data_IF_829876883517
#
_entry.id   IF_829876883517
#
_cell.length_a   1.000
_cell.length_b   1.000
_cell.length_c   1.000
_cell.angle_alpha   90.00
_cell.angle_beta   90.00
_cell.angle_gamma   90.00
#
_symmetry.space_group_name_H-M   'P 1'
#
loop_
_entity.id
_entity.type
_entity.pdbx_description
1 polymer ?
#
# COMPACT_ATOMS: atom_id res chain seq x y z
N UNK A 1 -7.16 6.12 -9.37
CA UNK A 1 -6.35 5.20 -9.51
C UNK A 1 -6.70 3.78 -9.02
N UNK A 2 -6.71 2.50 -9.86
CA UNK A 2 -6.15 1.08 -8.66
C UNK A 2 -5.01 0.36 -8.98
N UNK A 3 -4.26 0.54 -7.66
CA UNK A 3 -3.13 -0.08 -7.99
C UNK A 3 -2.92 -1.63 -7.78
N UNK A 4 -2.60 -1.83 -9.31
CA UNK A 4 -2.12 -3.32 -8.88
C UNK A 4 -0.63 -3.86 -8.60
N UNK A 5 -0.52 -3.69 -7.48
CA UNK A 5 0.60 -3.70 -6.51
C UNK A 5 1.47 -5.40 -6.77
N UNK A 6 0.67 -6.77 -7.41
CA UNK A 6 1.65 -7.59 -7.89
C UNK A 6 2.56 -7.23 -9.15
N UNK A 7 1.67 -6.26 -9.97
CA UNK A 7 2.72 -6.00 -11.39
C UNK A 7 3.75 -4.68 -11.20
N UNK A 8 3.23 -3.90 -10.47
CA UNK A 8 3.92 -3.03 -9.90
C UNK A 8 5.56 -3.59 -9.06
N UNK A 9 4.82 -4.26 -8.18
CA UNK A 9 6.46 -5.29 -7.61
C UNK A 9 7.20 -5.69 -8.48
N UNK A 10 6.43 -6.47 -9.86
CA UNK A 10 7.44 -7.37 -10.58
C UNK A 10 8.43 -6.09 -11.22
N UNK A 11 7.80 -5.68 -11.80
CA UNK A 11 8.50 -4.26 -12.67
C UNK A 11 9.23 -3.59 -12.00
N UNK A 12 9.08 -3.17 -10.39
CA UNK A 12 9.89 -2.31 -10.14
C UNK A 12 11.19 -3.14 -9.46
N UNK A 13 10.91 -4.33 -9.03
CA UNK A 13 12.11 -5.23 -8.99
C UNK A 13 13.16 -6.17 -9.92
N UNK A 14 12.14 -6.27 -11.34
CA UNK A 14 12.21 -6.22 -12.43
C UNK A 14 12.82 -7.87 -12.70
N UNK A 15 11.66 -8.61 -11.64
CA UNK A 15 11.63 -10.25 -11.20
C UNK A 15 10.41 -10.56 -11.38
N UNK A 16 9.87 -11.69 -11.99
CA UNK A 16 8.47 -12.74 -12.07
C UNK A 16 8.62 -13.03 -10.75
N UNK A 17 7.05 -13.05 -10.16
CA UNK A 17 7.19 -13.57 -8.80
C UNK A 17 6.88 -15.35 -8.94
N UNK A 18 6.54 -16.13 -10.07
CA UNK A 18 6.57 -17.11 -9.51
C UNK A 18 8.12 -17.77 -9.92
N UNK A 19 8.80 -17.23 -10.50
CA UNK A 19 10.74 -17.77 -10.87
C UNK A 19 11.30 -17.19 -8.99
N UNK A 20 11.04 -16.15 -8.90
CA UNK A 20 11.45 -15.58 -7.93
C UNK A 20 11.13 -16.64 -6.38
N UNK A 21 9.89 -16.63 -6.12
CA UNK A 21 9.20 -17.90 -5.39
C UNK A 21 9.74 -19.11 -5.64
N UNK A 22 9.99 -19.56 -6.29
CA UNK A 22 10.36 -21.10 -6.60
C UNK A 22 12.39 -20.56 -6.67
N UNK A 23 12.47 -19.51 -6.84
CA UNK A 23 13.90 -19.94 -6.87
C UNK A 23 14.68 -19.00 -5.83
N UNK A 24 15.26 -17.75 -5.55
CA UNK A 24 15.86 -17.07 -4.53
C UNK A 24 15.53 -16.30 -3.48
N UNK A 25 14.15 -15.99 -3.54
CA UNK A 25 13.28 -15.20 -2.74
C UNK A 25 13.70 -15.82 -0.95
N UNK A 26 13.59 -17.27 -0.70
CA UNK A 26 13.78 -17.67 0.42
C UNK A 26 15.43 -17.73 0.61
N UNK A 27 16.72 -17.77 -0.04
CA UNK A 27 17.88 -17.56 0.33
C UNK A 27 17.95 -15.84 0.72
N UNK A 28 17.36 -14.72 0.02
CA UNK A 28 17.81 -13.97 0.01
C UNK A 28 17.32 -13.28 1.65
N UNK A 29 15.65 -14.02 1.89
CA UNK A 29 15.28 -13.77 3.50
C UNK A 29 15.67 -14.51 4.29
N UNK A 30 16.87 -15.09 4.26
CA UNK A 30 17.75 -16.01 5.05
C UNK A 30 18.47 -15.06 5.18
N UNK A 31 19.51 -14.82 4.34
CA UNK A 31 20.61 -13.92 4.26
C UNK A 31 20.30 -12.06 4.51
N UNK A 32 18.96 -11.95 5.04
CA UNK A 32 18.72 -10.57 5.33
C UNK A 32 19.09 -9.63 4.20
N UNK A 33 18.89 -10.43 2.94
CA UNK A 33 19.13 -8.82 1.57
C UNK A 33 17.70 -8.56 1.71
N UNK A 34 16.23 -9.36 1.79
CA UNK A 34 15.44 -8.86 2.23
C UNK A 34 14.37 -9.14 3.05
N UNK A 35 14.41 -8.02 4.00
CA UNK A 35 13.62 -8.39 5.14
C UNK A 35 12.04 -9.32 5.03
N UNK A 36 11.42 -8.94 3.69
CA UNK A 36 10.02 -9.50 3.82
C UNK A 36 10.18 -10.18 2.32
N UNK A 37 8.63 -11.03 2.01
CA UNK A 37 8.53 -11.27 0.67
C UNK A 37 7.76 -9.66 0.46
N UNK A 38 8.63 -8.96 -1.09
CA UNK A 38 7.75 -8.22 -1.46
C UNK A 38 6.63 -8.28 -2.16
N UNK A 39 6.04 -9.67 -2.44
CA UNK A 39 4.53 -9.98 -3.01
C UNK A 39 3.86 -9.96 -2.07
N UNK A 40 4.15 -10.42 -0.60
CA UNK A 40 3.35 -9.92 0.60
C UNK A 40 3.03 -8.99 1.16
N UNK A 41 4.28 -7.82 1.17
CA UNK A 41 3.86 -6.88 2.33
C UNK A 41 4.70 -6.01 1.20
N UNK A 42 4.28 -4.43 0.94
CA UNK A 42 4.46 -3.33 -0.03
C UNK A 42 6.11 -3.08 0.36
N UNK A 43 7.15 -3.23 -0.45
CA UNK A 43 8.33 -2.80 -0.29
C UNK A 43 7.92 -0.97 -0.35
N UNK A 44 8.24 -0.35 1.06
CA UNK A 44 7.60 0.99 1.14
C UNK A 44 9.19 2.56 0.48
N UNK A 45 10.01 1.50 0.59
CA UNK A 45 11.35 2.39 0.19
C UNK A 45 11.72 1.99 -1.75
N UNK A 46 10.75 1.43 -2.28
CA UNK A 46 11.37 1.43 -3.63
C UNK A 46 9.73 1.51 -4.38
N UNK A 47 8.76 0.37 -4.12
CA UNK A 47 7.01 0.45 -4.82
C UNK A 47 6.56 1.51 -4.10
N UNK A 48 6.49 1.18 -2.84
CA UNK A 48 5.55 2.60 -1.89
C UNK A 48 6.38 3.94 -2.28
N UNK A 49 7.27 4.40 -2.41
CA UNK A 49 7.43 5.75 -3.61
C UNK A 49 7.22 5.77 -4.80
N UNK A 50 6.87 4.85 -5.69
CA UNK A 50 6.18 5.05 -6.72
C UNK A 50 4.66 5.21 -6.67
N UNK A 51 3.96 4.66 -5.88
CA UNK A 51 2.76 4.80 -5.11
C UNK A 51 2.80 6.15 -4.97
N UNK A 52 3.46 6.57 -4.07
CA UNK A 52 3.41 7.88 -3.12
C UNK A 52 3.20 8.93 -4.10
N UNK A 53 4.38 8.78 -5.08
CA UNK A 53 4.95 9.65 -6.34
C UNK A 53 3.43 9.66 -7.11
N UNK A 54 3.06 8.69 -7.80
CA UNK A 54 1.83 8.45 -8.37
C UNK A 54 0.42 9.20 -7.86
N UNK A 55 -0.32 9.11 -6.29
CA UNK A 55 -0.83 9.38 -5.63
C UNK A 55 -0.84 11.13 -5.63
N UNK A 56 0.51 11.37 -5.62
CA UNK A 56 0.73 13.12 -5.34
C UNK A 56 0.85 13.74 -6.47
N UNK A 57 1.68 13.07 -7.78
CA UNK A 57 1.17 14.23 -8.90
C UNK A 57 -0.36 13.35 -9.08
N UNK A 58 -1.28 12.53 -9.62
CA UNK A 58 -2.22 12.45 -9.94
C UNK A 58 -3.44 13.56 -8.89
N UNK A 59 -3.06 13.87 -7.82
CA UNK A 59 -3.83 14.55 -7.11
C UNK A 59 -3.84 16.23 -6.93
N UNK A 60 -2.59 16.46 -7.57
CA UNK A 60 -1.95 17.61 -8.08
C UNK A 60 -3.57 18.27 -9.28
N UNK A 61 -3.39 16.87 -10.40
CA UNK A 61 -4.49 16.91 -11.53
C UNK A 61 -5.41 17.24 -11.12
N UNK A 62 -5.97 16.34 -10.47
CA UNK A 62 -7.22 16.06 -10.15
C UNK A 62 -7.81 15.78 -8.37
N UNK A 63 -8.08 16.80 -7.84
CA UNK A 63 -8.01 16.98 -6.30
C UNK A 63 -8.44 15.60 -5.41
N UNK A 64 -9.89 15.17 -6.51
CA UNK A 64 -11.13 14.30 -5.55
C UNK A 64 -10.55 12.83 -6.25
N UNK A 65 -9.35 12.45 -7.06
CA UNK A 65 -8.97 11.57 -7.20
C UNK A 65 -8.83 10.27 -6.45
N UNK A 66 -10.04 9.50 -6.72
CA UNK A 66 -10.09 8.38 -5.89
C UNK A 66 -8.72 6.96 -6.12
N UNK A 67 -8.12 6.68 -5.28
CA UNK A 67 -7.22 5.88 -5.46
C UNK A 67 -7.63 4.24 -4.42
N UNK A 68 -7.48 3.13 -5.23
CA UNK A 68 -7.27 2.31 -4.26
C UNK A 68 -5.85 1.36 -4.73
N UNK A 69 -6.24 0.48 -3.77
CA UNK A 69 -4.89 -0.71 -4.24
C UNK A 69 -6.05 -1.92 -3.92
N UNK A 70 -5.60 -3.04 -5.07
CA UNK A 70 -5.75 -4.44 -5.09
C UNK A 70 -4.58 -5.62 -5.19
N UNK A 71 -4.97 -6.79 -4.99
CA UNK A 71 -4.13 -7.74 -4.90
C UNK A 71 -3.48 -7.96 -3.32
N UNK A 72 -2.78 -9.05 -3.05
CA UNK A 72 -2.25 -9.82 -2.32
C UNK A 72 -2.09 -8.48 -0.87
N UNK A 73 -1.23 -7.18 -1.06
CA UNK A 73 -1.11 -6.37 -0.03
C UNK A 73 -2.49 -5.72 0.37
N UNK A 74 -3.28 -5.25 -0.24
CA UNK A 74 -4.90 -5.19 0.19
C UNK A 74 -5.39 -5.94 1.08
N UNK A 75 -4.85 -7.01 1.82
CA UNK A 75 -5.09 -7.84 2.79
C UNK A 75 -4.20 -8.14 4.07
N UNK A 76 -3.01 -7.00 3.98
CA UNK A 76 -1.72 -7.53 4.94
C UNK A 76 -2.03 -6.14 5.37
N UNK A 77 -1.56 -5.88 7.05
CA UNK A 77 -1.78 -5.23 7.53
C UNK A 77 -0.89 -3.83 7.67
N UNK A 78 0.25 -4.39 7.70
CA UNK A 78 1.11 -3.49 7.34
C UNK A 78 1.29 -2.41 5.45
N UNK A 79 1.05 -3.15 4.83
CA UNK A 79 0.54 -2.67 3.67
C UNK A 79 -0.68 -1.64 3.41
N UNK A 80 -1.80 -2.07 4.40
CA UNK A 80 -3.13 -1.22 4.58
C UNK A 80 -2.34 0.14 5.53
N UNK A 81 -1.93 -0.48 6.22
CA UNK A 81 -1.45 0.76 7.17
C UNK A 81 -0.11 2.50 6.42
N UNK A 82 0.68 1.17 5.38
CA UNK A 82 1.37 2.01 4.59
C UNK A 82 0.49 3.39 3.74
N UNK A 83 -1.12 2.64 2.82
CA UNK A 83 -1.73 2.99 1.86
C UNK A 83 -2.57 3.82 2.50
N UNK A 84 -3.09 3.39 3.96
CA UNK A 84 -3.49 4.87 4.40
C UNK A 84 -2.53 6.33 4.75
N UNK A 85 -1.74 5.65 5.12
CA UNK A 85 -0.55 6.93 5.49
C UNK A 85 -0.48 7.90 4.32
N UNK A 86 0.10 7.10 3.13
CA UNK A 86 -0.22 7.57 1.31
C UNK A 86 -1.46 8.38 1.46
N UNK A 87 -2.67 8.04 2.13
CA UNK A 87 -4.23 8.71 1.79
C UNK A 87 -4.61 8.18 0.74
N UNK A 88 -4.99 5.96 0.18
CA UNK A 88 -5.81 5.61 -0.10
C UNK A 88 -6.70 5.56 0.71
N UNK A 89 -8.33 5.70 -0.59
CA UNK A 89 -9.31 5.84 0.04
C UNK A 89 -9.51 4.57 0.24
N UNK A 90 -9.61 3.57 -0.83
CA UNK A 90 -9.94 2.15 0.07
C UNK A 90 -8.69 0.83 -0.43
N UNK A 91 -9.22 -0.05 -0.03
CA UNK A 91 -8.01 -1.91 0.28
C UNK A 91 -9.19 -2.26 -0.22
N UNK A 92 -8.55 -3.00 -1.19
CA UNK A 92 -9.52 -4.42 -1.83
C UNK A 92 -8.96 -5.46 -2.22
N UNK A 93 -9.46 -6.87 -1.31
CA UNK A 93 -8.74 -8.09 -0.95
C UNK A 93 -9.71 -9.00 -1.19
N UNK A 94 -9.25 -10.36 -0.93
CA UNK A 94 -10.02 -11.48 -1.14
C UNK A 94 -11.02 -11.97 0.40
N UNK A 95 -12.36 -12.13 0.18
CA UNK A 95 -13.29 -12.37 0.87
C UNK A 95 -12.67 -12.71 1.95
N UNK A 96 -11.99 -13.57 2.51
CA UNK A 96 -11.45 -14.24 3.64
C UNK A 96 -10.61 -13.56 4.40
N UNK A 97 -10.38 -12.17 4.32
CA UNK A 97 -9.08 -11.85 4.47
C UNK A 97 -9.75 -9.78 4.62
N UNK A 98 -11.29 -9.88 4.02
CA UNK A 98 -11.93 -8.58 4.35
C UNK A 98 -11.92 -8.05 6.21
N UNK A 99 -12.24 -9.20 6.72
CA UNK A 99 -12.17 -8.79 8.42
C UNK A 99 -11.04 -8.39 8.55
N UNK A 100 -9.94 -9.12 8.32
CA UNK A 100 -8.03 -8.57 9.02
C UNK A 100 -8.02 -7.25 8.16
N UNK A 101 -8.53 -6.86 7.19
CA UNK A 101 -8.15 -5.55 6.35
C UNK A 101 -9.11 -4.61 7.04
N UNK A 102 -10.51 -4.54 7.72
CA UNK A 102 -11.13 -3.19 8.33
C UNK A 102 -10.48 -3.08 9.40
N UNK A 103 -9.84 -4.58 10.21
CA UNK A 103 -8.92 -4.23 11.42
C UNK A 103 -7.78 -3.52 11.56
N UNK A 104 -7.21 -3.42 10.51
CA UNK A 104 -5.79 -3.06 10.31
C UNK A 104 -6.06 -1.86 9.72
N UNK A 105 -7.05 -1.15 9.06
CA UNK A 105 -7.49 0.08 8.80
C UNK A 105 -7.77 0.83 9.62
N UNK A 106 -8.85 -0.04 11.06
CA UNK A 106 -9.14 0.75 11.68
C UNK A 106 -7.78 0.92 12.57
N UNK A 107 -6.87 0.12 12.90
CA UNK A 107 -5.75 0.27 13.94
C UNK A 107 -5.17 1.46 13.05
N UNK A 108 -4.68 1.43 11.64
CA UNK A 108 -4.27 2.60 11.38
C UNK A 108 -4.50 4.21 11.71
N UNK A 109 -5.77 4.09 11.21
CA UNK A 109 -6.66 5.40 11.29
C UNK A 109 -6.87 6.01 13.21
N UNK A 110 -6.76 4.78 13.74
CA UNK A 110 -6.25 5.56 15.37
C UNK A 110 -4.92 5.44 15.45
N UNK A 111 -3.92 5.05 14.87
CA UNK A 111 -2.72 5.35 14.81
C UNK A 111 -2.13 6.56 14.47
N UNK A 112 -2.90 6.79 13.72
CA UNK A 112 -2.13 8.00 12.09
C UNK A 112 -3.30 8.82 11.44
N UNK A 113 -3.60 9.64 12.44
CA UNK A 113 -5.39 10.09 12.17
C UNK A 113 -5.05 11.12 11.36
N UNK A 114 -6.37 10.96 9.55
CA UNK A 114 -5.97 11.84 8.93
C UNK A 114 -6.31 13.13 9.66
N UNK A 115 -5.75 14.53 9.13
CA UNK A 115 -6.75 15.78 9.54
C UNK A 115 -7.96 15.31 8.67
N UNK A 116 -9.36 15.12 9.42
CA UNK A 116 -10.46 15.55 8.73
C UNK A 116 -10.49 17.04 8.61
N UNK A 117 -10.59 17.10 7.25
CA UNK A 117 -10.67 19.02 7.15
C UNK A 117 -12.30 19.34 7.43
N UNK A 118 -11.86 19.69 9.05
CA UNK A 118 -13.26 20.04 9.52
C UNK A 118 -13.49 21.59 8.77
N UNK A 119 -14.27 21.86 7.73
CA UNK A 119 -15.04 22.73 7.56
C UNK A 119 -15.60 23.31 9.02
N UNK A 120 -14.88 23.43 10.06
CA UNK A 120 -15.40 24.57 10.94
C UNK A 120 -15.06 25.75 10.82
N UNK A 121 -16.55 26.66 10.33
CA UNK A 121 -15.93 27.84 9.90
C UNK A 121 -15.55 28.92 10.89
N UNK A 122 -14.58 29.70 9.71
CA UNK A 122 -13.53 30.72 10.56
C UNK A 122 -12.86 30.46 11.79
N UNK A 123 -11.69 30.72 10.86
CA UNK A 123 -10.26 30.56 11.33
C UNK A 123 -9.78 29.63 11.86
N UNK A 124 -8.80 29.21 11.27
CA UNK A 124 -7.86 28.00 11.30
C UNK A 124 -6.73 29.06 11.68
N UNK A 125 -5.90 28.35 13.03
CA UNK A 125 -4.64 29.16 13.33
C UNK A 125 -3.80 27.70 12.64
#
# INVERSE_FOLDING_TARGET
>A
FSFGTNDLTQTTFGVSRDDAEAGFLMEYRQRGILERNPFATIDANGVGKLMAWAVNEGRKTRPDLEVGICGEHGGEPRSITFCHQVGFDYVSCSPYRVAVARLAAAQAAIKYPRSSGCCCGGNCC
#
